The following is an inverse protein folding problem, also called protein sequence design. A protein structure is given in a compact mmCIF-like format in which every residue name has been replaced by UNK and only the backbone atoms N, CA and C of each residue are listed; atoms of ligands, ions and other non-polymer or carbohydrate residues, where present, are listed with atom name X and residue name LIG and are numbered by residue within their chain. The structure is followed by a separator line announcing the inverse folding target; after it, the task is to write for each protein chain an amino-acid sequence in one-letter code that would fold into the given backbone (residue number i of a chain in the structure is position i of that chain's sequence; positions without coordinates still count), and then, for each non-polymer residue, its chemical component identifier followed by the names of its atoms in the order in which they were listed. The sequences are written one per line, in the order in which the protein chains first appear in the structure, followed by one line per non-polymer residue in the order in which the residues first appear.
data_IF_671374932264
#
_entry.id   IF_671374932264
#
_cell.length_a   1.000
_cell.length_b   1.000
_cell.length_c   1.000
_cell.angle_alpha   90.00
_cell.angle_beta   90.00
_cell.angle_gamma   90.00
#
_symmetry.space_group_name_H-M   'P 1'
#
loop_
_entity.id
_entity.type
_entity.pdbx_description
1 polymer ?
#
# COMPACT_ATOMS: atom_id res chain seq x y z
N UNK A 1 38.25 27.46 -8.86
CA UNK A 1 38.53 26.84 -7.22
C UNK A 1 37.31 27.83 -6.92
N UNK A 2 36.59 28.69 -7.50
CA UNK A 2 34.85 29.06 -7.14
C UNK A 2 34.25 27.96 -7.88
N UNK A 3 33.87 27.70 -8.99
CA UNK A 3 33.02 26.53 -9.32
C UNK A 3 32.40 25.30 -8.42
N UNK A 4 34.14 24.91 -7.82
CA UNK A 4 33.58 23.50 -7.24
C UNK A 4 32.91 23.77 -5.96
N UNK A 5 33.05 24.89 -5.38
CA UNK A 5 32.29 25.39 -4.21
C UNK A 5 30.83 25.35 -4.24
N UNK A 6 30.16 25.96 -5.33
CA UNK A 6 29.03 25.91 -5.99
C UNK A 6 28.24 24.68 -5.76
N UNK A 7 28.90 23.89 -7.03
CA UNK A 7 28.70 22.80 -6.73
C UNK A 7 28.68 22.11 -5.85
N UNK A 8 29.78 21.82 -4.77
CA UNK A 8 29.50 20.81 -3.77
C UNK A 8 28.35 21.66 -2.74
N UNK A 9 27.90 22.48 -2.56
CA UNK A 9 27.00 23.60 -2.19
C UNK A 9 25.52 22.78 -2.72
N UNK A 10 25.61 22.78 -3.73
CA UNK A 10 24.12 21.99 -4.72
C UNK A 10 24.05 20.67 -3.79
N UNK A 11 25.08 19.77 -4.32
CA UNK A 11 24.89 18.13 -4.07
C UNK A 11 24.53 18.48 -2.19
N UNK A 12 25.17 18.96 -1.61
CA UNK A 12 24.91 18.93 -0.22
C UNK A 12 23.42 19.54 0.02
N UNK A 13 23.24 20.20 -0.22
CA UNK A 13 21.15 20.69 -0.37
C UNK A 13 20.59 19.71 -0.79
N UNK A 14 20.97 19.30 -2.18
CA UNK A 14 19.94 18.31 -2.94
C UNK A 14 20.14 16.88 -1.48
N UNK A 15 21.46 16.47 -0.99
CA UNK A 15 21.06 15.46 -0.18
C UNK A 15 20.21 15.57 1.20
N UNK A 16 20.20 16.69 1.77
CA UNK A 16 19.33 17.31 2.80
C UNK A 16 17.90 17.36 2.16
N UNK A 17 17.49 17.28 1.52
CA UNK A 17 16.03 17.43 0.76
C UNK A 17 15.59 15.61 0.45
N UNK A 18 16.25 15.13 0.11
CA UNK A 18 16.02 13.52 -0.34
C UNK A 18 15.90 12.92 0.74
N UNK A 19 16.67 13.40 2.56
CA UNK A 19 17.06 12.72 3.96
C UNK A 19 15.03 13.23 4.38
N UNK A 20 14.73 14.36 3.70
CA UNK A 20 13.36 14.81 4.46
C UNK A 20 12.25 13.34 4.35
N UNK A 21 12.76 13.08 3.08
CA UNK A 21 11.50 12.20 2.54
C UNK A 21 11.03 10.68 2.91
N UNK A 22 12.29 10.55 3.86
CA UNK A 22 11.86 9.08 4.21
C UNK A 22 11.28 8.74 5.61
N UNK A 23 10.72 9.52 6.23
CA UNK A 23 9.81 9.48 7.54
C UNK A 23 8.12 9.29 6.78
N UNK A 24 8.09 7.77 6.53
CA UNK A 24 6.68 7.25 6.12
C UNK A 24 6.63 6.67 7.28
N UNK A 25 5.57 7.18 8.22
CA UNK A 25 5.31 6.31 9.21
C UNK A 25 4.48 4.82 8.62
N UNK A 26 5.33 3.64 9.08
CA UNK A 26 4.64 2.13 9.18
C UNK A 26 3.75 2.07 9.96
N UNK A 27 2.48 2.11 9.73
CA UNK A 27 1.63 1.76 10.52
C UNK A 27 2.02 -0.14 11.00
N UNK A 28 2.08 0.11 12.63
CA UNK A 28 1.89 -1.09 12.98
C UNK A 28 1.18 -2.12 12.93
N UNK A 29 1.44 -3.95 12.48
CA UNK A 29 0.65 -4.53 12.24
C UNK A 29 0.34 -4.59 13.48
N UNK A 30 -1.04 -4.36 13.67
CA UNK A 30 -1.71 -4.77 14.87
C UNK A 30 -2.19 -6.31 14.69
N UNK A 31 -1.66 -7.38 14.92
CA UNK A 31 -2.58 -8.98 14.76
C UNK A 31 -3.68 -8.31 15.83
N UNK A 32 -4.58 -9.17 15.55
CA UNK A 32 -6.00 -9.49 16.16
C UNK A 32 -5.73 -10.77 16.81
N UNK A 33 -5.57 -10.87 17.94
CA UNK A 33 -5.47 -12.32 18.65
C UNK A 33 -6.87 -12.77 18.55
N UNK A 34 -6.82 -14.47 18.72
CA UNK A 34 -7.94 -14.91 18.64
C UNK A 34 -8.63 -15.11 20.02
N UNK A 35 -9.79 -14.02 20.64
CA UNK A 35 -10.68 -14.25 21.40
C UNK A 35 -12.09 -13.52 21.07
N UNK A 36 -13.08 -14.16 20.76
CA UNK A 36 -14.18 -14.09 20.81
C UNK A 36 -14.52 -13.03 21.69
N UNK A 37 -15.29 -12.42 22.52
CA UNK A 37 -16.13 -12.23 23.48
C UNK A 37 -17.61 -12.70 23.04
N UNK A 38 -17.98 -13.32 24.09
CA UNK A 38 -19.24 -13.63 24.26
C UNK A 38 -20.06 -12.19 23.80
N UNK A 39 -20.91 -11.86 23.23
CA UNK A 39 -21.22 -10.86 22.58
C UNK A 39 -22.91 -10.80 23.68
N UNK A 40 -22.89 -10.07 24.87
CA UNK A 40 -23.61 -9.39 25.50
C UNK A 40 -24.78 -8.69 24.25
N UNK A 41 -25.41 -9.27 24.11
CA UNK A 41 -27.13 -8.24 23.26
C UNK A 41 -27.16 -7.14 24.06
N UNK A 42 -26.34 -5.96 23.89
CA UNK A 42 -27.55 -4.59 24.31
C UNK A 42 -27.79 -3.88 23.58
N UNK A 43 -29.29 -4.12 24.18
CA UNK A 43 -30.30 -3.27 23.43
C UNK A 43 -30.60 -1.73 23.20
N UNK A 44 -29.44 -1.61 22.57
CA UNK A 44 -28.75 -0.15 22.00
C UNK A 44 -29.51 -0.28 20.41
N UNK A 45 -30.59 0.57 20.52
CA UNK A 45 -30.95 0.87 19.13
C UNK A 45 -30.10 1.74 18.20
N UNK A 46 -28.80 1.96 18.18
CA UNK A 46 -28.21 3.18 17.61
C UNK A 46 -27.32 2.19 16.44
N UNK A 47 -27.80 2.81 15.29
CA UNK A 47 -27.30 2.25 13.63
C UNK A 47 -25.75 2.70 13.61
N UNK A 48 -25.47 1.17 13.66
CA UNK A 48 -23.83 1.14 13.19
C UNK A 48 -23.74 0.86 11.87
N UNK A 49 -22.59 1.81 11.33
CA UNK A 49 -21.98 1.71 9.75
C UNK A 49 -21.29 0.25 9.89
N UNK A 50 -21.81 -0.04 8.97
CA UNK A 50 -20.80 -1.66 8.31
C UNK A 50 -20.21 -1.67 6.84
N UNK A 51 -18.83 -1.59 7.19
CA UNK A 51 -18.43 -1.27 5.66
C UNK A 51 -17.91 -2.68 5.35
N UNK A 52 -18.70 -3.02 4.13
CA UNK A 52 -18.17 -4.49 3.83
C UNK A 52 -17.22 -4.68 2.41
N UNK A 53 -16.18 -4.74 2.14
CA UNK A 53 -15.68 -5.16 1.42
C UNK A 53 -15.76 -6.65 0.79
N UNK A 54 -15.98 -6.69 -0.30
CA UNK A 54 -16.07 -7.96 -1.72
C UNK A 54 -15.08 -8.12 -2.32
N UNK A 55 -14.53 -9.13 -2.42
CA UNK A 55 -13.31 -9.94 -3.00
C UNK A 55 -14.38 -10.69 -4.04
N UNK A 56 -13.76 -10.56 -5.61
CA UNK A 56 -14.61 -11.06 -6.71
C UNK A 56 -13.16 -11.96 -7.15
N UNK A 57 -13.41 -13.00 -7.51
CA UNK A 57 -12.75 -14.42 -8.42
C UNK A 57 -12.76 -14.00 -9.86
N UNK A 58 -12.02 -13.88 -11.09
CA UNK A 58 -12.61 -13.30 -11.87
C UNK A 58 -11.49 -13.70 -12.59
N UNK A 59 -11.51 -14.75 -13.88
CA UNK A 59 -10.64 -15.02 -14.92
C UNK A 59 -9.76 -13.75 -15.58
N UNK A 60 -8.18 -14.41 -15.35
CA UNK A 60 -7.69 -13.00 -15.52
C UNK A 60 -6.21 -13.52 -16.37
N UNK A 61 -5.23 -12.24 -16.57
CA UNK A 61 -4.02 -12.70 -16.83
C UNK A 61 -2.83 -12.00 -15.89
N UNK A 62 -1.19 -12.32 -15.22
CA UNK A 62 -0.73 -11.21 -15.36
C UNK A 62 -0.17 -10.81 -16.19
N UNK A 63 -0.38 -9.62 -16.26
CA UNK A 63 0.65 -8.46 -17.29
C UNK A 63 1.41 -7.39 -16.21
N UNK A 64 2.54 -7.34 -16.74
CA UNK A 64 3.82 -6.27 -16.80
C UNK A 64 3.29 -4.64 -16.95
N UNK A 65 2.81 -3.93 -16.06
CA UNK A 65 2.49 -2.78 -16.58
C UNK A 65 3.99 -1.99 -16.96
N UNK A 66 3.95 -0.89 -17.41
CA UNK A 66 4.49 -0.32 -17.55
C UNK A 66 5.20 0.40 -16.45
N UNK A 67 6.58 0.57 -15.70
CA UNK A 67 7.23 0.64 -14.55
C UNK A 67 7.25 -0.71 -13.85
N UNK A 68 6.99 -1.73 -14.61
CA UNK A 68 7.44 -2.78 -14.18
C UNK A 68 6.98 -3.86 -13.22
N UNK A 69 5.82 -3.19 -12.33
CA UNK A 69 4.86 -4.25 -11.99
C UNK A 69 4.31 -4.89 -12.18
N UNK A 70 3.90 -5.96 -11.78
CA UNK A 70 2.97 -7.55 -11.85
C UNK A 70 1.47 -6.91 -11.58
N UNK A 71 0.80 -6.93 -12.65
CA UNK A 71 -1.11 -7.00 -12.11
C UNK A 71 -1.40 -8.35 -13.05
N UNK A 72 -2.99 -8.39 -12.25
CA UNK A 72 -4.21 -8.89 -13.15
C UNK A 72 -5.19 -8.27 -13.82
N UNK A 73 -5.22 -8.45 -15.00
CA UNK A 73 -5.78 -7.71 -15.89
C UNK A 73 -7.11 -8.63 -16.46
N UNK A 74 -8.31 -8.70 -16.20
CA UNK A 74 -9.75 -9.22 -16.70
C UNK A 74 -10.13 -8.81 -17.92
N UNK A 75 -10.91 -8.98 -18.19
CA UNK A 75 -11.54 -8.39 -19.17
C UNK A 75 -11.99 -7.01 -18.79
N UNK A 76 -12.76 -6.78 -17.71
CA UNK A 76 -13.12 -5.51 -16.99
C UNK A 76 -12.59 -5.13 -15.40
N UNK A 77 -11.61 -5.35 -15.13
CA UNK A 77 -10.55 -5.05 -13.98
C UNK A 77 -9.05 -5.31 -14.30
N UNK A 78 -8.35 -4.07 -14.16
CA UNK A 78 -6.91 -4.19 -13.44
C UNK A 78 -6.68 -4.10 -12.09
N UNK A 79 -6.25 -5.13 -11.39
CA UNK A 79 -5.91 -5.42 -10.24
C UNK A 79 -3.96 -5.31 -9.66
N UNK A 80 -3.40 -3.77 -9.70
CA UNK A 80 -2.08 -3.97 -9.73
C UNK A 80 -1.39 -4.32 -8.96
N UNK A 81 -2.05 -4.92 -7.75
CA UNK A 81 -1.80 -5.52 -6.24
C UNK A 81 -2.12 -6.94 -5.78
N UNK A 82 -2.89 -7.23 -6.67
CA UNK A 82 -2.90 -9.35 -6.85
C UNK A 82 -1.59 -9.88 -6.36
N UNK A 83 -1.74 -10.48 -5.11
CA UNK A 83 -0.48 -11.39 -4.83
C UNK A 83 -0.44 -12.49 -5.61
N UNK A 84 -0.93 -13.22 -6.33
CA UNK A 84 -1.26 -14.20 -7.12
C UNK A 84 0.14 -13.91 -8.65
N UNK A 85 0.23 -12.14 -8.83
CA UNK A 85 0.78 -12.33 -10.12
C UNK A 85 2.41 -11.33 -9.90
N UNK A 86 2.50 -11.21 -8.13
CA UNK A 86 3.84 -10.61 -7.78
C UNK A 86 4.58 -12.29 -7.43
N UNK A 87 4.14 -13.33 -7.34
CA UNK A 87 4.75 -14.63 -7.11
C UNK A 87 5.52 -14.92 -8.32
N UNK A 88 5.53 -14.25 -9.06
CA UNK A 88 6.09 -14.96 -10.82
C UNK A 88 7.06 -13.62 -11.06
N UNK A 89 6.99 -13.16 -11.11
CA UNK A 89 8.08 -11.97 -11.39
C UNK A 89 9.73 -11.75 -10.99
#
# INVERSE_FOLDING_TARGET
MRTFSIVMVTIILALLFISACHSSPSPASVAPDETAPGVEIGEDDTPCTVKVHTVKNVPGKCVRLRGGSMACQSESYLDPVNEDCLMFG
#
